data_IF_370701693498
#
_entry.id   IF_370701693498
#
_cell.length_a   1.000
_cell.length_b   1.000
_cell.length_c   1.000
_cell.angle_alpha   90.00
_cell.angle_beta   90.00
_cell.angle_gamma   90.00
#
_symmetry.space_group_name_H-M   'P 1'
#
loop_
_entity.id
_entity.type
_entity.pdbx_description
1 polymer ?
#
# COMPACT_ATOMS: atom_id res chain seq x y z
N UNK A 1 0.06 -21.02 -7.78
CA UNK A 1 0.59 -20.04 -6.47
C UNK A 1 1.19 -21.16 -5.48
N UNK A 2 0.07 -21.47 -4.92
CA UNK A 2 0.16 -22.74 -3.98
C UNK A 2 1.31 -23.67 -3.93
N UNK A 3 1.13 -24.55 -5.48
CA UNK A 3 2.09 -25.04 -5.72
C UNK A 3 3.75 -25.16 -5.88
N UNK A 4 4.03 -23.60 -6.33
CA UNK A 4 5.16 -22.87 -6.75
C UNK A 4 6.23 -23.21 -5.22
N UNK A 5 5.22 -22.72 -4.11
CA UNK A 5 6.05 -22.26 -2.48
C UNK A 5 6.15 -23.83 -1.66
N UNK A 6 5.32 -25.08 -2.57
CA UNK A 6 5.52 -26.39 -1.69
C UNK A 6 4.59 -26.17 -0.56
N UNK A 7 3.58 -24.98 -0.18
CA UNK A 7 3.33 -24.65 1.03
C UNK A 7 2.22 -25.78 2.12
N UNK A 8 2.09 -26.53 1.02
CA UNK A 8 0.89 -27.30 1.36
C UNK A 8 1.52 -29.27 1.25
N UNK A 9 2.69 -29.19 1.15
CA UNK A 9 3.95 -30.38 1.50
C UNK A 9 3.71 -30.79 2.66
N UNK A 10 3.14 -31.85 2.74
CA UNK A 10 3.06 -32.68 4.44
C UNK A 10 1.80 -31.97 4.99
N UNK A 11 0.82 -31.19 4.76
CA UNK A 11 -0.52 -30.91 5.34
C UNK A 11 -1.03 -31.41 5.24
N UNK A 12 -2.01 -32.29 6.39
CA UNK A 12 -2.85 -33.03 6.57
C UNK A 12 -4.17 -32.37 6.22
N UNK A 13 -4.21 -31.39 6.95
CA UNK A 13 -5.80 -30.85 7.40
C UNK A 13 -5.86 -29.15 6.87
N UNK A 14 -4.90 -28.66 7.74
CA UNK A 14 -4.88 -26.97 7.88
C UNK A 14 -3.84 -26.34 6.13
N UNK A 15 -4.98 -26.48 5.37
CA UNK A 15 -3.76 -26.09 3.87
C UNK A 15 -4.03 -24.48 3.79
N UNK A 16 -2.80 -24.08 3.03
CA UNK A 16 -2.77 -22.65 2.67
C UNK A 16 -4.11 -21.64 2.18
N UNK A 17 -5.26 -22.41 1.86
CA UNK A 17 -6.93 -22.34 1.71
C UNK A 17 -7.39 -22.32 2.95
N UNK A 18 -7.17 -23.18 4.11
CA UNK A 18 -7.76 -22.84 5.18
C UNK A 18 -7.32 -21.61 5.93
N UNK A 19 -6.03 -21.38 5.74
CA UNK A 19 -5.16 -20.08 6.62
C UNK A 19 -5.83 -18.90 6.26
N UNK A 20 -5.56 -18.75 4.70
CA UNK A 20 -6.43 -17.95 3.75
C UNK A 20 -7.69 -16.97 4.43
N UNK A 21 -8.96 -18.37 4.37
CA UNK A 21 -10.29 -17.60 4.91
C UNK A 21 -10.18 -17.18 6.65
N UNK A 22 -8.97 -18.20 7.18
CA UNK A 22 -9.51 -18.05 8.90
C UNK A 22 -8.87 -16.05 9.16
N UNK A 23 -7.77 -15.83 8.02
CA UNK A 23 -7.32 -14.95 8.15
C UNK A 23 -8.03 -13.62 7.90
N UNK A 24 -8.75 -14.24 6.64
CA UNK A 24 -10.01 -13.15 5.82
C UNK A 24 -10.68 -12.97 6.92
N UNK A 25 -11.50 -14.18 7.54
CA UNK A 25 -12.72 -13.90 8.79
C UNK A 25 -12.38 -13.38 9.67
N UNK A 26 -11.18 -13.09 10.26
CA UNK A 26 -10.49 -12.61 11.27
C UNK A 26 -10.38 -11.01 11.37
N UNK A 27 -10.23 -10.35 10.17
CA UNK A 27 -10.14 -9.24 9.53
C UNK A 27 -11.68 -8.48 9.33
N UNK A 28 -12.21 -9.52 8.78
CA UNK A 28 -13.32 -9.05 8.54
C UNK A 28 -14.93 -9.05 9.97
N UNK A 29 -14.05 -9.55 10.83
CA UNK A 29 -14.66 -9.97 12.26
C UNK A 29 -14.33 -9.08 13.53
N UNK A 30 -13.50 -8.21 12.72
CA UNK A 30 -12.48 -7.52 14.02
C UNK A 30 -12.00 -8.38 14.94
N UNK A 31 -11.37 -9.40 14.67
CA UNK A 31 -10.62 -10.34 15.82
C UNK A 31 -9.00 -9.82 16.28
N UNK A 32 -9.18 -9.37 17.59
CA UNK A 32 -7.76 -8.76 17.70
C UNK A 32 -6.80 -9.89 18.04
N UNK A 33 -7.00 -11.28 18.20
CA UNK A 33 -6.07 -12.27 18.46
C UNK A 33 -6.39 -13.31 17.92
N UNK A 34 -5.20 -14.34 17.41
CA UNK A 34 -4.82 -15.79 17.54
C UNK A 34 -6.34 -16.86 18.49
N UNK A 35 -6.22 -15.87 19.41
CA UNK A 35 -7.21 -17.31 20.70
C UNK A 35 -8.50 -16.35 20.42
N UNK A 36 -9.04 -15.49 20.24
CA UNK A 36 -10.63 -14.76 19.94
C UNK A 36 -10.74 -15.42 18.38
N UNK A 37 -9.63 -15.34 17.37
CA UNK A 37 -9.97 -15.92 16.45
C UNK A 37 -10.29 -17.62 16.70
N UNK A 38 -9.80 -17.99 16.77
CA UNK A 38 -10.17 -19.49 16.97
C UNK A 38 -11.43 -19.59 18.09
N UNK A 39 -12.09 -19.02 18.81
CA UNK A 39 -12.93 -19.23 19.48
C UNK A 39 -14.33 -18.86 18.77
N UNK A 40 -14.21 -17.93 17.77
CA UNK A 40 -15.18 -17.31 17.09
C UNK A 40 -15.59 -18.17 16.30
N UNK A 41 -14.14 -19.15 15.53
CA UNK A 41 -14.10 -19.96 14.48
C UNK A 41 -15.06 -21.16 14.78
N UNK A 42 -14.68 -21.28 15.66
CA UNK A 42 -15.63 -22.69 16.89
C UNK A 42 -16.79 -22.39 17.20
N UNK A 43 -17.37 -21.32 17.18
CA UNK A 43 -18.81 -20.75 17.94
C UNK A 43 -19.19 -20.90 16.10
N UNK A 44 -19.09 -20.32 15.31
CA UNK A 44 -19.17 -20.46 13.53
C UNK A 44 -18.90 -21.83 13.12
N UNK A 45 -18.27 -23.06 13.54
CA UNK A 45 -17.91 -23.98 12.77
C UNK A 45 -19.08 -24.79 11.84
N UNK A 46 -20.15 -25.19 12.27
CA UNK A 46 -20.83 -25.23 10.66
C UNK A 46 -21.16 -24.46 10.16
N UNK A 47 -20.85 -23.28 9.79
CA UNK A 47 -20.73 -22.12 8.97
C UNK A 47 -19.25 -22.43 8.09
N UNK A 48 -18.09 -21.96 9.26
CA UNK A 48 -17.38 -22.74 8.20
C UNK A 48 -17.26 -24.50 7.53
N UNK A 49 -17.78 -25.36 7.27
CA UNK A 49 -17.97 -26.30 6.54
C UNK A 49 -18.18 -26.10 5.41
N UNK A 50 -19.43 -24.74 5.17
CA UNK A 50 -19.54 -24.14 3.82
C UNK A 50 -18.78 -23.64 2.63
N UNK A 51 -17.83 -22.97 3.89
CA UNK A 51 -16.51 -22.00 3.47
C UNK A 51 -15.48 -23.34 2.67
N UNK A 52 -15.74 -24.51 2.94
CA UNK A 52 -14.42 -25.85 3.07
C UNK A 52 -13.19 -25.42 3.67
N UNK A 53 -13.62 -25.45 5.30
CA UNK A 53 -13.11 -25.67 6.30
C UNK A 53 -13.62 -26.89 6.77
N UNK A 54 -12.97 -27.83 6.70
CA UNK A 54 -13.43 -28.94 7.01
C UNK A 54 -13.40 -29.54 8.39
N UNK A 55 -11.95 -29.02 8.92
CA UNK A 55 -12.24 -29.53 10.38
C UNK A 55 -11.81 -28.45 11.47
N UNK A 56 -12.18 -28.05 12.60
CA UNK A 56 -11.42 -27.22 13.65
C UNK A 56 -9.88 -26.72 13.44
N UNK A 57 -9.98 -25.78 13.33
CA UNK A 57 -8.36 -24.94 13.46
C UNK A 57 -7.93 -24.91 14.93
N UNK A 58 -6.96 -25.92 15.33
CA UNK A 58 -6.06 -24.91 16.76
C UNK A 58 -5.53 -24.00 16.51
N UNK A 59 -5.67 -23.36 17.52
CA UNK A 59 -4.69 -21.92 18.05
C UNK A 59 -2.87 -22.14 17.43
N UNK A 60 -2.50 -23.35 17.60
CA UNK A 60 -0.78 -24.18 17.75
C UNK A 60 -0.82 -24.34 16.00
N UNK A 61 -1.86 -25.03 15.44
CA UNK A 61 -1.77 -24.73 14.00
C UNK A 61 -1.52 -23.83 13.35
N UNK A 62 -2.86 -22.95 13.23
CA UNK A 62 -2.67 -21.25 12.69
C UNK A 62 -1.46 -20.56 13.17
N UNK A 63 -0.59 -20.72 14.55
CA UNK A 63 0.67 -19.96 14.32
C UNK A 63 1.32 -21.08 13.98
N UNK A 64 1.65 -21.69 13.66
CA UNK A 64 2.91 -22.26 13.48
C UNK A 64 2.97 -22.26 11.10
N UNK A 65 1.54 -22.29 10.77
CA UNK A 65 0.59 -22.27 9.30
C UNK A 65 1.74 -20.34 9.15
N UNK A 66 1.30 -19.33 10.22
CA UNK A 66 1.45 -17.85 10.03
C UNK A 66 3.16 -17.90 10.05
N UNK A 67 3.76 -18.81 11.07
CA UNK A 67 5.53 -18.78 10.76
C UNK A 67 6.04 -19.32 9.89
N UNK A 68 5.60 -20.58 9.15
CA UNK A 68 6.57 -21.37 8.98
C UNK A 68 6.15 -21.63 7.18
N UNK A 69 4.78 -20.85 6.51
CA UNK A 69 4.63 -20.82 5.34
C UNK A 69 5.37 -19.76 4.83
N UNK A 70 5.88 -19.55 3.65
CA UNK A 70 5.89 -18.29 2.66
C UNK A 70 4.68 -17.45 2.76
N UNK A 71 5.41 -15.82 3.14
CA UNK A 71 4.12 -15.15 3.06
C UNK A 71 3.61 -14.69 1.13
N UNK A 72 4.96 -14.86 0.36
CA UNK A 72 4.69 -14.35 -0.84
C UNK A 72 3.44 -15.10 -1.71
N UNK A 73 2.97 -16.36 -0.86
CA UNK A 73 1.57 -17.22 -1.17
C UNK A 73 0.59 -16.18 -1.43
N UNK A 74 0.53 -15.12 -0.53
CA UNK A 74 -0.72 -14.19 0.04
C UNK A 74 -0.04 -13.05 -0.85
N UNK A 75 0.97 -12.59 -0.54
CA UNK A 75 1.21 -11.84 -2.10
C UNK A 75 0.95 -11.94 -3.28
N UNK A 76 1.57 -12.56 -3.73
CA UNK A 76 1.06 -13.21 -5.09
C UNK A 76 -0.76 -13.22 -5.37
N UNK A 77 -1.09 -13.97 -4.67
CA UNK A 77 -2.63 -14.05 -4.65
C UNK A 77 -3.39 -12.60 -4.62
N UNK A 78 -2.95 -11.69 -3.95
CA UNK A 78 -3.64 -10.04 -4.04
C UNK A 78 -3.08 -9.95 -5.43
N UNK A 79 -1.58 -9.89 -5.61
CA UNK A 79 -1.68 -9.36 -7.11
C UNK A 79 -2.48 -9.63 -7.94
N UNK A 80 -2.55 -11.45 -8.20
CA UNK A 80 -3.81 -11.37 -9.08
C UNK A 80 -5.15 -10.97 -9.02
N UNK A 81 -5.38 -11.16 -7.62
CA UNK A 81 -6.89 -10.08 -7.54
C UNK A 81 -6.63 -8.81 -8.06
N UNK A 82 -5.82 -7.95 -7.77
CA UNK A 82 -5.39 -6.46 -8.41
C UNK A 82 -5.40 -6.93 -9.92
N UNK A 83 -5.40 -7.75 -10.46
CA UNK A 83 -4.87 -7.56 -11.97
C UNK A 83 -6.47 -8.12 -12.90
N UNK A 84 -7.05 -9.32 -11.52
CA UNK A 84 -8.88 -9.44 -12.01
C UNK A 84 -9.88 -8.05 -11.94
N UNK A 85 -9.29 -7.49 -10.93
CA UNK A 85 -10.17 -6.60 -11.08
C UNK A 85 -9.79 -5.16 -11.47
N UNK A 86 -8.93 -4.99 -12.09
CA UNK A 86 -8.59 -4.09 -12.68
C UNK A 86 -8.85 -4.07 -14.58
N UNK A 87 -9.48 -5.77 -14.74
CA UNK A 87 -10.02 -5.71 -16.49
C UNK A 87 -11.32 -5.80 -16.23
N UNK A 88 -12.07 -5.66 -15.02
CA UNK A 88 -13.17 -5.10 -14.40
C UNK A 88 -13.82 -3.64 -14.56
N UNK A 89 -12.96 -2.73 -14.49
CA UNK A 89 -13.20 -1.55 -14.26
C UNK A 89 -13.79 -1.00 -15.74
N UNK A 90 -15.34 -0.20 -15.15
CA UNK A 90 -16.01 0.26 -16.27
C UNK A 90 -16.14 1.25 -16.03
N UNK A 91 -15.53 2.39 -14.98
CA UNK A 91 -16.01 3.93 -15.45
C UNK A 91 -14.68 4.42 -15.19
N UNK A 92 -14.38 5.72 -15.32
CA UNK A 92 -13.20 6.51 -15.20
C UNK A 92 -14.14 7.92 -14.64
N UNK A 93 -14.20 7.98 -13.20
CA UNK A 93 -14.60 9.09 -12.25
C UNK A 93 -13.64 10.32 -12.89
N UNK A 94 -12.26 10.56 -12.96
CA UNK A 94 -11.88 11.52 -13.67
C UNK A 94 -11.57 11.31 -14.97
N UNK A 95 -12.07 12.55 -16.10
CA UNK A 95 -11.81 12.48 -17.06
C UNK A 95 -10.45 12.87 -17.51
N UNK A 96 -9.52 12.10 -17.06
CA UNK A 96 -8.22 12.55 -17.49
C UNK A 96 -7.41 11.95 -18.26
N UNK A 97 -7.67 11.18 -18.76
CA UNK A 97 -7.06 10.44 -20.09
C UNK A 97 -6.30 8.99 -19.30
N UNK A 98 -5.83 9.19 -18.13
CA UNK A 98 -5.35 7.84 -17.50
C UNK A 98 -5.53 7.82 -15.95
N UNK A 99 -4.80 7.08 -15.29
CA UNK A 99 -4.94 6.37 -13.95
C UNK A 99 -4.80 7.07 -12.89
N UNK A 100 -5.55 7.57 -11.66
CA UNK A 100 -5.13 8.34 -10.92
C UNK A 100 -4.80 7.42 -9.27
N UNK A 101 -3.78 7.91 -9.06
CA UNK A 101 -3.08 6.97 -7.91
C UNK A 101 -2.87 7.63 -6.80
N UNK A 102 -3.28 7.69 -5.97
CA UNK A 102 -2.21 8.03 -4.21
C UNK A 102 -1.98 7.10 -3.56
N UNK A 103 -0.65 7.96 -2.94
CA UNK A 103 0.35 6.92 -2.22
C UNK A 103 0.45 7.54 -1.35
N UNK A 104 0.19 6.32 -0.09
CA UNK A 104 0.29 6.90 1.31
C UNK A 104 1.16 5.29 2.44
N UNK A 105 1.38 5.48 3.37
CA UNK A 105 2.25 4.62 4.80
C UNK A 105 1.45 4.82 5.15
N UNK A 106 0.96 3.38 5.82
CA UNK A 106 0.21 3.23 7.31
C UNK A 106 0.82 2.47 8.34
N UNK A 107 1.54 2.89 9.33
CA UNK A 107 2.33 1.98 9.93
C UNK A 107 1.80 1.29 11.23
N UNK A 108 2.16 0.03 11.22
CA UNK A 108 1.61 -0.72 12.62
C UNK A 108 2.50 -1.47 13.09
N UNK A 109 2.28 -0.81 14.84
CA UNK A 109 2.54 -0.74 15.57
C UNK A 109 3.16 -2.62 16.12
N UNK A 110 4.47 -2.95 16.34
CA UNK A 110 4.69 -4.36 16.82
C UNK A 110 5.23 -4.08 18.03
N UNK A 111 5.13 -5.63 18.76
CA UNK A 111 6.29 -5.73 20.09
C UNK A 111 7.50 -5.91 19.85
N UNK A 112 8.46 -5.18 20.33
CA UNK A 112 9.67 -5.46 19.98
C UNK A 112 10.61 -6.97 20.38
N UNK A 113 9.65 -6.97 21.85
CA UNK A 113 10.35 -7.88 22.21
C UNK A 113 10.22 -9.75 21.14
N UNK A 114 9.24 -9.48 20.50
CA UNK A 114 9.15 -10.72 19.52
C UNK A 114 9.76 -10.72 17.96
N UNK A 115 9.49 -9.17 17.76
CA UNK A 115 9.84 -8.53 16.65
C UNK A 115 11.14 -8.07 16.78
N UNK A 116 12.57 -8.18 17.04
CA UNK A 116 13.33 -7.45 17.35
C UNK A 116 13.53 -6.62 16.15
N UNK A 117 13.82 -7.30 15.12
CA UNK A 117 14.39 -6.59 14.05
C UNK A 117 13.29 -5.47 13.50
N UNK A 118 12.37 -5.35 13.69
CA UNK A 118 11.34 -4.59 13.18
C UNK A 118 11.65 -3.09 14.30
N UNK A 119 12.60 -2.86 14.42
CA UNK A 119 12.98 -1.03 15.10
C UNK A 119 12.52 -0.24 14.71
N UNK A 120 11.71 0.83 15.07
CA UNK A 120 11.18 1.86 15.04
C UNK A 120 11.43 3.23 15.91
N UNK A 121 11.34 3.30 17.56
CA UNK A 121 11.68 4.04 18.16
C UNK A 121 12.46 3.17 19.95
N UNK A 122 13.22 4.07 20.58
CA UNK A 122 13.87 3.08 21.50
C UNK A 122 12.99 1.91 22.44
N UNK A 123 11.80 2.12 22.14
CA UNK A 123 10.92 0.82 22.95
C UNK A 123 9.73 0.30 21.99
N UNK A 124 10.06 0.91 20.44
CA UNK A 124 8.97 0.61 19.93
C UNK A 124 9.14 -0.27 18.44
N UNK A 125 8.37 -1.79 18.51
CA UNK A 125 9.15 -1.51 17.03
C UNK A 125 7.60 -1.32 15.91
N UNK A 126 7.80 -1.09 14.89
CA UNK A 126 7.10 -1.37 13.80
C UNK A 126 7.57 -1.64 12.46
N UNK A 127 6.23 -1.93 11.52
CA UNK A 127 6.70 -1.76 10.09
C UNK A 127 5.63 -0.71 9.72
N UNK A 128 5.73 -0.19 8.45
CA UNK A 128 5.45 0.53 7.02
C UNK A 128 4.36 -0.54 5.97
N UNK A 129 3.74 -0.19 6.08
CA UNK A 129 2.59 -0.87 4.74
C UNK A 129 2.54 0.88 3.83
N UNK A 130 3.74 0.35 2.51
CA UNK A 130 2.96 1.83 1.79
C UNK A 130 2.17 1.24 0.38
N UNK A 131 1.11 1.83 0.42
CA UNK A 131 0.21 1.57 -0.57
C UNK A 131 0.00 2.43 -1.64
N UNK A 132 0.30 1.98 -2.97
CA UNK A 132 -0.08 3.06 -4.04
C UNK A 132 -2.01 2.21 -4.18
N UNK A 133 -2.59 3.48 -3.98
CA UNK A 133 -3.88 3.44 -4.13
C UNK A 133 -4.71 3.70 -5.48
N UNK A 134 -5.32 2.76 -6.58
CA UNK A 134 -5.89 3.64 -7.64
C UNK A 134 -7.57 3.83 -6.82
N UNK A 135 -7.31 5.21 -7.12
CA UNK A 135 -8.37 6.41 -6.49
C UNK A 135 -9.75 5.75 -7.16
N UNK A 136 -9.42 5.34 -8.51
CA UNK A 136 -10.88 4.70 -9.04
C UNK A 136 -11.72 3.93 -8.78
N UNK A 137 -10.85 2.64 -9.29
CA UNK A 137 -10.89 1.04 -8.58
C UNK A 137 -10.95 1.52 -7.33
N UNK A 138 -10.65 2.06 -6.28
CA UNK A 138 -10.71 2.08 -4.86
C UNK A 138 -10.10 0.56 -4.51
N UNK A 139 -9.38 0.18 -4.98
CA UNK A 139 -8.12 -1.15 -4.86
C UNK A 139 -6.76 -0.68 -4.98
N UNK A 140 -5.87 -1.63 -4.19
CA UNK A 140 -4.67 -1.27 -3.77
C UNK A 140 -3.74 -1.63 -5.22
N UNK A 141 -3.28 -0.81 -5.68
CA UNK A 141 -2.32 -1.41 -7.36
C UNK A 141 -1.17 -1.83 -6.71
N UNK A 142 -0.42 -1.71 -5.50
CA UNK A 142 0.91 -1.89 -5.50
C UNK A 142 1.32 -1.78 -3.92
N UNK A 143 1.90 -2.22 -3.51
CA UNK A 143 2.03 -2.20 -1.99
C UNK A 143 3.67 -2.74 -1.49
N UNK A 144 4.21 -2.33 -0.43
CA UNK A 144 5.63 -2.24 -0.30
C UNK A 144 5.46 -2.57 1.38
N UNK A 145 6.44 -3.37 2.06
CA UNK A 145 6.34 -3.33 3.63
C UNK A 145 8.12 -2.99 4.13
N UNK A 146 8.25 -1.89 4.78
CA UNK A 146 9.60 -1.59 5.24
C UNK A 146 9.50 -1.84 7.25
N UNK A 147 10.65 -1.93 7.38
CA UNK A 147 10.67 -1.38 8.88
C UNK A 147 10.49 0.15 8.70
N UNK A 148 9.31 0.43 9.82
CA UNK A 148 8.78 1.51 10.13
C UNK A 148 10.07 3.19 10.19
N UNK A 149 11.05 2.40 10.95
CA UNK A 149 12.38 3.69 10.52
C UNK A 149 12.66 4.23 9.27
N UNK A 150 12.36 3.26 8.10
CA UNK A 150 12.61 3.62 6.90
C UNK A 150 11.78 4.83 6.28
N UNK A 151 12.53 5.95 5.80
CA UNK A 151 11.80 7.13 4.78
C UNK A 151 10.95 6.88 3.89
N UNK A 152 9.63 7.63 4.31
CA UNK A 152 8.64 7.19 3.10
C UNK A 152 9.22 7.42 1.43
N UNK A 153 10.16 8.61 1.31
CA UNK A 153 10.24 9.18 0.25
C UNK A 153 11.51 8.07 -0.35
N UNK A 154 11.96 6.88 0.36
CA UNK A 154 12.74 6.32 -0.02
C UNK A 154 12.16 4.92 -0.79
N UNK A 155 10.83 4.49 -0.49
CA UNK A 155 10.17 3.69 -1.03
C UNK A 155 9.42 4.11 -2.44
N UNK A 156 9.42 5.83 -2.69
CA UNK A 156 8.96 6.04 -3.94
C UNK A 156 9.93 5.05 -5.05
N UNK A 157 11.02 5.10 -5.10
CA UNK A 157 11.88 4.21 -6.05
C UNK A 157 11.00 2.87 -6.49
N UNK A 158 10.27 2.17 -5.29
CA UNK A 158 9.98 0.84 -5.68
C UNK A 158 8.25 1.02 -6.73
N UNK A 159 7.87 2.17 -6.54
CA UNK A 159 6.57 2.35 -7.27
C UNK A 159 6.74 1.79 -9.13
N UNK A 160 5.81 1.02 -9.35
CA UNK A 160 6.02 0.97 -10.80
C UNK A 160 4.75 1.71 -11.51
N UNK A 161 5.29 3.11 -11.86
CA UNK A 161 5.15 3.68 -12.77
C UNK A 161 4.85 3.65 -13.84
N UNK A 162 3.84 4.38 -14.77
CA UNK A 162 3.02 3.70 -15.58
C UNK A 162 2.75 5.38 -16.59
N UNK A 163 3.17 5.88 -17.75
CA UNK A 163 2.92 6.76 -18.53
C UNK A 163 1.33 7.21 -18.44
N UNK A 164 1.74 8.49 -18.68
CA UNK A 164 0.01 9.13 -18.91
C UNK A 164 -0.66 9.31 -17.58
N UNK A 165 -0.34 8.63 -16.33
CA UNK A 165 -0.77 8.17 -14.71
C UNK A 165 -0.50 9.95 -14.38
N UNK A 166 -1.62 9.68 -12.96
CA UNK A 166 -1.75 10.66 -12.13
C UNK A 166 -1.45 9.92 -10.46
N UNK A 167 -0.12 11.01 -10.15
CA UNK A 167 0.44 10.19 -8.70
C UNK A 167 -0.07 11.43 -7.92
N UNK A 168 -0.56 11.04 -6.75
CA UNK A 168 -0.50 11.86 -5.65
C UNK A 168 0.02 11.41 -4.57
N UNK A 169 0.62 12.50 -4.03
CA UNK A 169 1.97 12.81 -2.79
C UNK A 169 1.65 13.55 -1.66
N UNK A 170 1.60 13.07 -0.81
CA UNK A 170 1.43 13.78 0.25
C UNK A 170 3.12 14.85 0.82
N UNK A 171 3.32 16.12 1.73
CA UNK A 171 4.65 16.54 1.71
C UNK A 171 5.64 15.49 2.07
N UNK A 172 5.15 14.42 2.84
CA UNK A 172 6.66 13.77 3.18
C UNK A 172 7.51 13.03 2.18
N UNK A 173 6.64 13.02 0.44
CA UNK A 173 7.11 12.18 -0.28
C UNK A 173 7.86 13.44 -1.28
N UNK A 174 7.88 14.60 -0.39
CA UNK A 174 9.09 15.70 -1.71
C UNK A 174 10.49 14.84 -2.04
N UNK A 175 10.33 14.47 -2.98
CA UNK A 175 11.96 14.10 -3.45
C UNK A 175 11.96 14.08 -4.40
N UNK A 176 12.50 15.23 -5.32
CA UNK A 176 12.37 15.92 -6.34
C UNK A 176 13.36 15.25 -7.80
N UNK A 177 14.27 13.95 -7.05
CA UNK A 177 14.95 13.29 -8.26
C UNK A 177 13.77 12.00 -8.65
N UNK A 178 12.74 11.56 -7.64
CA UNK A 178 12.18 10.28 -8.09
C UNK A 178 10.76 11.68 -8.84
N UNK A 179 10.13 12.07 -8.45
CA UNK A 179 9.40 13.50 -9.37
C UNK A 179 10.00 13.65 -10.59
N UNK A 180 11.37 13.80 -10.94
CA UNK A 180 11.99 14.42 -12.06
C UNK A 180 11.34 12.66 -13.20
N UNK A 181 11.99 11.25 -11.95
CA UNK A 181 11.81 10.05 -12.95
C UNK A 181 10.26 10.15 -13.41
N UNK A 182 9.08 10.57 -13.00
CA UNK A 182 7.78 10.39 -12.79
C UNK A 182 7.60 11.58 -14.28
N UNK A 183 7.82 12.55 -14.40
CA UNK A 183 8.13 13.69 -15.60
C UNK A 183 8.78 12.84 -16.62
N UNK A 184 9.59 12.62 -16.69
CA UNK A 184 10.50 11.61 -17.36
C UNK A 184 9.69 10.73 -18.37
N UNK A 185 8.89 10.08 -17.43
CA UNK A 185 7.92 8.94 -18.23
C UNK A 185 6.72 9.08 -18.78
N UNK A 186 6.74 10.97 -18.94
CA UNK A 186 5.41 11.25 -18.68
C UNK A 186 3.80 11.02 -18.71
N UNK A 187 4.46 10.75 -17.21
CA UNK A 187 3.65 10.81 -15.88
C UNK A 187 3.25 12.16 -15.51
N UNK A 188 2.01 12.67 -14.57
CA UNK A 188 1.66 13.50 -13.82
C UNK A 188 1.74 13.07 -12.50
N UNK A 189 2.47 14.23 -11.55
CA UNK A 189 2.38 14.10 -10.04
C UNK A 189 1.66 15.61 -9.18
N UNK A 190 0.96 15.18 -8.16
CA UNK A 190 0.51 15.90 -7.57
C UNK A 190 1.05 15.91 -5.86
N UNK A 191 1.72 17.05 -5.51
CA UNK A 191 2.67 16.73 -4.48
C UNK A 191 2.37 18.32 -3.30
N UNK A 192 1.90 17.69 -2.12
CA UNK A 192 1.56 19.15 -1.32
C UNK A 192 3.12 19.45 -0.79
N UNK A 193 3.62 20.91 -1.36
CA UNK A 193 4.67 20.95 -0.94
C UNK A 193 4.80 21.64 0.53
N UNK A 194 6.11 21.74 0.42
CA UNK A 194 6.79 21.61 2.12
C UNK A 194 6.76 23.59 2.53
N UNK A 195 6.37 23.48 3.55
CA UNK A 195 6.63 25.43 3.89
C UNK A 195 7.38 26.15 3.43
N UNK A 196 8.81 25.35 3.24
CA UNK A 196 10.31 25.96 3.28
C UNK A 196 10.98 25.63 1.65
N UNK A 197 9.93 25.55 0.90
CA UNK A 197 9.81 25.46 -0.48
C UNK A 197 10.36 26.72 -1.46
N UNK A 198 11.53 27.12 -1.60
CA UNK A 198 11.54 28.25 -2.33
C UNK A 198 11.44 28.28 -3.85
N UNK A 199 10.38 29.45 -4.84
CA UNK A 199 10.17 29.20 -5.72
C UNK A 199 9.63 30.97 -5.81
N UNK A 200 10.24 31.21 -7.58
CA UNK A 200 9.81 32.83 -7.75
C UNK A 200 8.27 31.93 -8.84
N UNK A 201 7.81 33.09 -8.65
CA UNK A 201 6.25 33.05 -9.78
C UNK A 201 6.74 33.61 -10.74
N UNK A 202 6.39 32.99 -12.08
CA UNK A 202 6.45 33.58 -13.58
C UNK A 202 5.18 33.97 -13.50
N UNK A 203 4.16 33.28 -13.52
CA UNK A 203 2.71 33.80 -14.17
C UNK A 203 1.55 33.55 -13.02
N UNK A 204 0.92 34.16 -12.65
CA UNK A 204 -0.60 33.95 -11.92
C UNK A 204 -1.66 34.02 -12.71
N UNK A 205 -2.60 32.83 -12.51
CA UNK A 205 -4.01 32.50 -13.21
C UNK A 205 -4.85 33.63 -12.24
N UNK A 206 -5.44 34.58 -13.20
CA UNK A 206 -6.20 35.55 -12.73
C UNK A 206 -7.76 35.18 -12.97
N UNK A 207 -8.13 33.94 -13.02
CA UNK A 207 -9.72 33.28 -12.98
C UNK A 207 -9.44 32.28 -12.08
N UNK A 208 -9.81 31.52 -11.43
CA UNK A 208 -9.39 30.67 -10.34
C UNK A 208 -10.99 30.60 -9.71
N UNK A 209 -11.70 28.93 -9.24
CA UNK A 209 -12.52 28.41 -8.97
C UNK A 209 -12.54 28.76 -7.88
N UNK A 210 -14.09 29.06 -6.96
CA UNK A 210 -13.94 28.99 -5.92
C UNK A 210 -13.23 29.02 -4.84
N UNK A 211 -12.96 27.54 -4.33
CA UNK A 211 -12.38 27.02 -3.92
C UNK A 211 -10.50 26.67 -4.14
N UNK A 212 -10.16 27.32 -5.01
CA UNK A 212 -8.82 27.78 -5.35
C UNK A 212 -8.46 29.46 -4.67
N UNK A 213 -7.44 29.29 -3.86
CA UNK A 213 -6.88 30.08 -3.37
C UNK A 213 -5.81 31.01 -4.07
N UNK A 214 -4.74 30.44 -5.05
CA UNK A 214 -4.06 30.57 -5.63
C UNK A 214 -3.69 29.50 -6.85
N UNK A 215 -3.29 29.57 -7.86
CA UNK A 215 -2.79 29.00 -9.40
C UNK A 215 -1.56 30.22 -9.88
N UNK A 216 -0.86 29.01 -10.35
CA UNK A 216 0.61 30.35 -10.82
C UNK A 216 1.49 28.81 -11.48
N UNK A 217 2.20 29.54 -11.75
CA UNK A 217 3.39 28.83 -12.71
C UNK A 217 5.11 29.21 -11.83
N UNK A 218 5.43 28.95 -11.44
CA UNK A 218 6.83 28.80 -10.39
C UNK A 218 7.84 28.09 -11.01
N UNK A 219 9.00 29.05 -10.94
CA UNK A 219 10.56 28.35 -11.32
C UNK A 219 11.09 28.21 -9.14
N UNK A 220 11.49 26.83 -9.64
CA UNK A 220 11.93 26.59 -8.02
C UNK A 220 13.11 26.64 -7.98
N UNK A 221 13.46 27.34 -6.75
CA UNK A 221 15.25 28.05 -6.29
C UNK A 221 15.91 27.85 -5.60
N UNK A 222 15.90 26.53 -4.82
CA UNK A 222 16.21 25.57 -3.86
C UNK A 222 17.38 24.59 -4.87
N UNK A 223 18.56 24.61 -4.50
CA UNK A 223 19.61 23.42 -5.07
C UNK A 223 19.29 22.45 -5.63
N UNK A 224 18.00 21.76 -4.70
CA UNK A 224 17.77 20.20 -5.53
C UNK A 224 16.69 20.37 -6.01
N UNK A 225 15.35 21.05 -6.01
CA UNK A 225 14.74 20.96 -7.14
C UNK A 225 15.16 22.12 -8.46
N UNK A 226 16.26 22.66 -8.41
CA UNK A 226 17.09 23.26 -9.82
C UNK A 226 17.28 22.57 -10.37
N UNK A 227 18.02 21.20 -10.04
CA UNK A 227 18.75 19.90 -10.55
C UNK A 227 18.05 19.44 -11.11
N UNK A 228 16.86 18.90 -11.24
CA UNK A 228 15.70 18.24 -11.48
C UNK A 228 14.38 18.74 -12.18
N UNK A 229 13.71 19.65 -10.78
CA UNK A 229 12.69 20.23 -11.98
C UNK A 229 12.37 21.57 -11.72
N UNK A 230 12.65 22.70 -12.67
CA UNK A 230 12.66 23.68 -13.05
C UNK A 230 11.58 24.60 -12.76
N UNK A 231 10.37 23.95 -13.20
CA UNK A 231 9.38 24.48 -13.50
C UNK A 231 8.18 23.55 -13.41
N UNK A 232 7.29 24.29 -12.40
CA UNK A 232 6.37 23.61 -11.86
C UNK A 232 5.39 24.61 -11.71
N UNK A 233 3.65 23.69 -11.25
CA UNK A 233 2.55 24.81 -11.00
C UNK A 233 2.50 24.24 -9.56
N UNK A 234 1.84 25.57 -8.75
CA UNK A 234 1.50 25.57 -7.64
C UNK A 234 0.28 26.50 -7.07
#
# INVERSE_FOLDING_TARGET
IVAKYDSNKYVKHFTCWNQLLALMFSQLSNRESLRDLIVALEAHHSKCYHLGMGKNVSKSSLARANQDRDYHIFEEYVYYLVSEARQKRVNHIFKLGGNVYAFDSTTIDLCLSVFWWAKFRKKKGGIKVHTLYDVETQIPAFFHITEASVHDSKVMIEIPYEPSSYYIFDRGYNNFKILYKIHQIEAYFVVRAKKNLGYKSIQWKRRLPKNVLSDASVLLTGFYPKQYLSLIHI
#
